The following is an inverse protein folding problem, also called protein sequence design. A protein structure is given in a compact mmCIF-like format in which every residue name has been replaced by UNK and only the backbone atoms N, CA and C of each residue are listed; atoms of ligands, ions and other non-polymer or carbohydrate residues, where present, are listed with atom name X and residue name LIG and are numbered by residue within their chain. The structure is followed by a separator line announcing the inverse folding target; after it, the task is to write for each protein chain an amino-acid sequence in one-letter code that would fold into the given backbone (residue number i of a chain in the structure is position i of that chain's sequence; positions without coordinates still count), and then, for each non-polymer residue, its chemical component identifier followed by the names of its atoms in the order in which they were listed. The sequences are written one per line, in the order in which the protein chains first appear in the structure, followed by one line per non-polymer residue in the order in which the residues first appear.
data_IF_183809921831
#
_entry.id   IF_183809921831
#
_cell.length_a   1.000
_cell.length_b   1.000
_cell.length_c   1.000
_cell.angle_alpha   90.00
_cell.angle_beta   90.00
_cell.angle_gamma   90.00
#
_symmetry.space_group_name_H-M   'P 1'
#
loop_
_entity.id
_entity.type
_entity.pdbx_description
1 polymer ?
#
# COMPACT_ATOMS: atom_id res chain seq x y z
N UNK A 1 6.95 14.68 -13.04
CA UNK A 1 7.64 13.23 -12.98
C UNK A 1 6.71 11.82 -12.66
N UNK A 2 7.21 12.19 -11.07
CA UNK A 2 6.58 10.68 -10.50
C UNK A 2 5.33 10.21 -10.45
N UNK A 3 4.52 11.62 -10.39
CA UNK A 3 2.67 11.50 -10.59
C UNK A 3 2.36 11.04 -12.12
N UNK A 4 3.03 11.21 -13.05
CA UNK A 4 2.63 11.50 -14.59
C UNK A 4 3.75 9.77 -14.75
N UNK A 5 4.29 9.36 -14.12
CA UNK A 5 5.03 7.76 -14.37
C UNK A 5 4.35 7.07 -13.41
N UNK A 6 3.75 7.48 -12.18
CA UNK A 6 2.31 6.35 -11.61
C UNK A 6 1.15 6.15 -12.37
N UNK A 7 1.13 7.48 -13.12
CA UNK A 7 -0.37 7.70 -13.11
C UNK A 7 -0.17 6.74 -14.63
N UNK A 8 0.32 6.53 -15.29
CA UNK A 8 0.81 5.45 -16.48
C UNK A 8 0.02 4.14 -16.07
N UNK A 9 0.27 3.57 -14.67
CA UNK A 9 -0.50 2.41 -14.52
C UNK A 9 -1.26 2.26 -13.80
N UNK A 10 -1.41 3.48 -12.70
CA UNK A 10 -2.90 3.72 -11.93
C UNK A 10 -3.49 4.69 -12.33
N UNK A 11 -4.83 4.03 -12.40
CA UNK A 11 -5.87 5.14 -12.38
C UNK A 11 -6.40 5.84 -11.82
N UNK A 12 -7.00 6.94 -11.61
CA UNK A 12 -7.56 7.91 -10.69
C UNK A 12 -6.49 8.33 -9.41
N UNK A 13 -7.26 8.44 -8.17
CA UNK A 13 -6.42 8.34 -6.88
C UNK A 13 -5.14 9.12 -6.75
N UNK A 14 -5.62 10.77 -7.51
CA UNK A 14 -4.87 11.73 -7.79
C UNK A 14 -4.17 12.30 -6.65
N UNK A 15 -4.96 12.61 -5.33
CA UNK A 15 -4.56 13.02 -4.19
C UNK A 15 -3.75 12.13 -3.39
N UNK A 16 -4.15 10.81 -3.41
CA UNK A 16 -2.66 9.69 -2.73
C UNK A 16 -1.43 10.04 -3.34
N UNK A 17 -1.62 10.08 -5.22
CA UNK A 17 -0.16 10.01 -5.72
C UNK A 17 0.70 11.05 -5.61
N UNK A 18 -0.18 12.27 -5.67
CA UNK A 18 0.31 13.65 -5.40
C UNK A 18 1.05 14.10 -3.61
N UNK A 19 0.32 13.29 -2.29
CA UNK A 19 0.76 13.33 -1.50
C UNK A 19 2.01 12.21 -1.79
N UNK A 20 2.23 11.27 -1.43
CA UNK A 20 2.84 10.55 -2.02
C UNK A 20 4.30 10.74 -2.53
N UNK A 21 3.96 11.38 -3.57
CA UNK A 21 5.04 11.92 -4.76
C UNK A 21 5.78 13.21 -3.78
N UNK A 22 4.99 14.14 -3.09
CA UNK A 22 5.30 15.14 -2.12
C UNK A 22 5.94 14.83 -0.79
N UNK A 23 5.78 13.95 -0.32
CA UNK A 23 6.67 13.13 0.97
C UNK A 23 7.97 12.62 0.67
N UNK A 24 8.10 11.78 -0.72
CA UNK A 24 9.11 11.16 -1.45
C UNK A 24 10.44 12.26 -1.70
N UNK A 25 9.84 13.18 -2.80
CA UNK A 25 10.72 14.62 -2.90
C UNK A 25 11.37 14.88 -1.49
N UNK A 26 10.33 15.78 -0.74
CA UNK A 26 10.87 15.79 0.31
C UNK A 26 11.79 15.20 1.35
N UNK A 27 11.97 14.04 1.49
CA UNK A 27 13.30 12.83 1.49
C UNK A 27 14.38 12.85 0.62
N UNK A 28 14.28 12.90 -0.89
CA UNK A 28 15.50 12.56 -1.89
C UNK A 28 16.12 14.11 -1.34
N UNK A 29 15.54 15.42 -0.88
CA UNK A 29 15.57 16.84 -1.00
C UNK A 29 16.46 16.56 0.44
N UNK A 30 16.54 15.89 1.10
CA UNK A 30 17.25 16.20 2.47
C UNK A 30 16.71 17.08 3.19
N UNK A 31 15.39 17.00 3.47
CA UNK A 31 14.82 17.59 4.48
C UNK A 31 14.14 16.67 5.54
N UNK A 32 14.12 15.51 5.54
CA UNK A 32 13.92 14.45 6.48
C UNK A 32 14.80 13.97 6.96
N UNK A 33 15.00 13.12 8.05
CA UNK A 33 16.13 12.60 9.14
C UNK A 33 16.06 11.57 8.23
N UNK A 34 17.71 11.70 7.92
CA UNK A 34 18.51 10.14 6.54
C UNK A 34 18.69 9.07 7.61
N UNK A 35 18.36 9.16 8.79
CA UNK A 35 17.78 7.89 10.04
C UNK A 35 16.78 6.69 9.84
N UNK A 36 15.66 7.05 9.29
CA UNK A 36 14.36 6.92 8.34
C UNK A 36 14.11 6.71 7.27
N UNK A 37 13.44 5.45 7.08
CA UNK A 37 12.72 4.83 5.82
C UNK A 37 12.59 6.16 4.92
N UNK A 38 12.93 6.41 3.37
CA UNK A 38 12.71 7.01 2.67
C UNK A 38 10.89 7.84 2.92
N UNK A 39 9.94 6.55 3.01
CA UNK A 39 8.65 6.89 3.14
C UNK A 39 7.96 5.56 3.71
N UNK A 40 7.13 6.57 5.15
CA UNK A 40 6.21 5.76 5.80
C UNK A 40 5.15 6.43 6.01
N UNK A 41 4.00 5.20 5.08
CA UNK A 41 2.91 5.20 4.89
C UNK A 41 1.82 4.46 5.33
N UNK A 42 0.44 4.99 5.80
CA UNK A 42 -0.37 4.03 5.86
C UNK A 42 -1.81 4.54 4.84
N UNK A 43 -2.03 3.66 3.97
CA UNK A 43 -2.88 2.95 2.83
C UNK A 43 -4.06 3.06 3.88
N UNK A 44 -5.28 3.47 3.48
CA UNK A 44 -6.77 3.15 4.13
C UNK A 44 -7.33 3.54 2.73
N UNK A 45 -8.75 2.55 2.70
CA UNK A 45 -9.58 2.05 1.55
C UNK A 45 -10.21 0.93 1.81
N UNK A 46 -11.38 0.71 0.57
CA UNK A 46 -11.86 -0.36 0.84
C UNK A 46 -10.64 -1.34 -0.08
N UNK A 47 -11.41 -2.95 0.04
CA UNK A 47 -10.37 -3.89 -1.01
C UNK A 47 -10.63 -3.48 -1.89
N UNK A 48 -9.82 -3.86 -3.57
CA UNK A 48 -9.84 -3.71 -4.60
C UNK A 48 -9.31 -2.17 -5.13
N UNK A 49 -9.28 -1.02 -4.35
CA UNK A 49 -9.53 0.49 -5.01
C UNK A 49 -7.81 0.54 -5.29
N UNK A 50 -7.10 -0.36 -5.28
CA UNK A 50 -5.96 -0.15 -5.82
C UNK A 50 -4.75 -0.23 -4.81
N UNK A 51 -4.70 0.29 -3.52
CA UNK A 51 -3.53 0.05 -2.37
C UNK A 51 -2.22 -0.67 -3.18
N UNK A 52 -2.27 -2.17 -3.32
CA UNK A 52 -1.27 -2.92 -3.63
C UNK A 52 -0.80 -2.59 -4.81
N UNK A 53 -1.51 -2.33 -5.65
CA UNK A 53 -1.06 -1.66 -7.12
C UNK A 53 -0.50 -0.86 -7.06
N UNK A 54 -0.94 0.44 -6.44
CA UNK A 54 0.07 1.56 -6.45
C UNK A 54 1.51 1.36 -5.60
N UNK A 55 1.55 0.47 -4.64
CA UNK A 55 2.79 -0.28 -3.71
C UNK A 55 3.94 -0.66 -4.99
N UNK A 56 3.27 -1.44 -6.10
CA UNK A 56 4.02 -2.00 -6.90
C UNK A 56 4.30 -1.07 -8.15
N UNK A 57 4.13 -0.05 -8.56
CA UNK A 57 3.72 0.88 -9.11
C UNK A 57 4.93 1.73 -8.10
N UNK A 58 5.50 2.11 -7.35
CA UNK A 58 6.47 3.04 -6.57
C UNK A 58 7.35 1.95 -6.44
N UNK A 59 7.61 0.67 -6.25
CA UNK A 59 8.91 -0.16 -6.59
C UNK A 59 9.41 0.28 -7.86
N UNK A 60 8.61 -0.02 -8.69
CA UNK A 60 9.43 0.28 -10.25
C UNK A 60 9.65 1.49 -10.27
N UNK A 61 8.68 2.42 -9.92
CA UNK A 61 9.20 3.94 -10.58
C UNK A 61 10.90 4.25 -9.44
N UNK A 62 10.89 3.83 -8.50
CA UNK A 62 11.56 3.44 -7.59
C UNK A 62 13.01 3.46 -7.15
N UNK A 63 12.77 1.92 -7.51
CA UNK A 63 13.78 0.75 -7.91
C UNK A 63 14.18 0.41 -9.05
N UNK A 64 13.53 0.90 -10.50
CA UNK A 64 13.28 0.59 -11.43
C UNK A 64 13.41 -1.13 -11.73
N UNK A 65 12.25 -1.89 -10.44
CA UNK A 65 12.00 -3.35 -10.82
C UNK A 65 10.18 -3.37 -9.55
N UNK A 66 9.46 -3.78 -10.29
CA UNK A 66 7.72 -3.64 -9.98
C UNK A 66 8.41 -4.99 -8.56
N UNK A 67 9.32 -6.19 -9.03
CA UNK A 67 9.65 -7.16 -8.10
C UNK A 67 10.23 -6.57 -6.44
N UNK A 68 10.72 -5.11 -7.14
CA UNK A 68 11.68 -4.60 -5.57
C UNK A 68 10.31 -4.29 -4.46
N UNK A 69 8.85 -4.95 -4.05
CA UNK A 69 7.97 -5.21 -3.20
C UNK A 69 8.28 -6.37 -2.31
N UNK A 70 8.29 -6.02 -1.02
CA UNK A 70 8.43 -7.14 0.05
C UNK A 70 6.94 -7.31 0.57
N UNK A 71 5.98 -8.20 0.28
CA UNK A 71 4.49 -8.37 0.69
C UNK A 71 4.74 -8.98 2.36
N UNK A 72 3.96 -8.48 3.10
CA UNK A 72 3.65 -9.71 4.65
C UNK A 72 2.25 -9.25 4.56
N UNK A 73 1.28 -10.19 4.74
CA UNK A 73 0.45 -10.48 5.40
C UNK A 73 0.30 -10.17 7.07
N UNK A 74 -0.39 -9.25 7.60
CA UNK A 74 -0.12 -9.36 9.10
C UNK A 74 -1.17 -9.69 9.86
N UNK A 75 -2.48 -10.62 8.77
CA UNK A 75 -2.81 -11.80 9.31
C UNK A 75 -2.25 -12.83 9.89
N UNK A 76 -1.00 -13.41 9.20
CA UNK A 76 -0.45 -14.16 9.55
C UNK A 76 0.42 -14.30 11.00
N UNK A 77 0.47 -12.52 11.32
CA UNK A 77 1.17 -12.27 12.48
C UNK A 77 0.18 -11.60 13.61
N UNK A 78 -1.39 -12.56 13.58
CA UNK A 78 -1.82 -11.99 15.02
C UNK A 78 -1.77 -12.35 16.42
N UNK A 79 -0.69 -13.88 15.74
CA UNK A 79 -1.02 -14.53 17.02
C UNK A 79 1.04 -14.02 17.67
N UNK A 80 0.64 -14.29 19.43
CA UNK A 80 2.02 -13.49 20.11
C UNK A 80 3.39 -14.14 19.25
N UNK A 81 3.35 -15.62 19.19
CA UNK A 81 4.29 -16.21 18.65
C UNK A 81 4.70 -16.19 17.45
N UNK A 82 4.20 -15.83 16.34
CA UNK A 82 4.52 -15.49 15.05
C UNK A 82 4.86 -14.22 14.85
N UNK A 83 5.04 -13.43 15.60
CA UNK A 83 5.39 -12.20 15.53
C UNK A 83 6.97 -12.66 15.54
N UNK A 84 7.09 -12.95 16.58
CA UNK A 84 9.03 -13.91 15.98
C UNK A 84 9.53 -14.20 15.08
N UNK A 85 8.73 -14.54 14.05
CA UNK A 85 8.72 -14.99 12.39
C UNK A 85 9.75 -13.53 12.09
N UNK A 86 9.33 -12.44 12.35
CA UNK A 86 9.68 -10.78 11.55
C UNK A 86 11.22 -11.50 11.59
N UNK A 87 11.72 -11.15 12.82
CA UNK A 87 13.39 -11.71 13.27
C UNK A 87 13.81 -12.39 13.83
N UNK A 88 13.46 -13.76 13.39
CA UNK A 88 13.71 -14.95 13.58
C UNK A 88 13.33 -15.29 15.25
N UNK A 89 13.58 -16.86 15.07
CA UNK A 89 12.58 -17.37 16.49
C UNK A 89 14.22 -16.82 17.74
N UNK A 90 13.43 -16.86 19.21
CA UNK A 90 14.60 -16.84 20.01
C UNK A 90 15.68 -17.50 20.38
N UNK A 91 16.52 -17.69 20.94
CA UNK A 91 17.42 -18.61 21.51
C UNK A 91 16.81 -20.05 21.81
N UNK A 92 17.09 -21.09 21.50
CA UNK A 92 16.09 -22.09 22.63
C UNK A 92 15.36 -22.93 21.76
N UNK A 93 14.64 -21.78 20.56
CA UNK A 93 13.32 -22.72 19.90
C UNK A 93 13.38 -22.92 18.33
N UNK A 94 12.87 -23.63 17.83
CA UNK A 94 13.00 -24.08 16.77
C UNK A 94 12.67 -23.04 15.79
N UNK A 95 13.72 -23.17 14.75
CA UNK A 95 14.20 -22.10 13.84
C UNK A 95 15.02 -20.82 14.26
N UNK A 96 16.02 -20.83 15.41
CA UNK A 96 16.68 -20.43 15.88
C UNK A 96 17.69 -19.63 15.04
N UNK A 97 18.37 -20.66 13.71
CA UNK A 97 19.05 -21.23 12.97
C UNK A 97 18.66 -19.87 11.94
N UNK A 98 17.67 -20.12 11.46
CA UNK A 98 16.99 -18.95 10.49
C UNK A 98 16.77 -17.71 10.87
N UNK A 99 17.07 -16.61 10.23
CA UNK A 99 16.73 -15.25 10.46
C UNK A 99 15.66 -15.05 10.12
N UNK A 100 15.14 -13.74 10.60
CA UNK A 100 13.78 -13.66 10.68
C UNK A 100 13.63 -13.06 9.02
N UNK A 101 12.18 -13.56 8.81
CA UNK A 101 11.57 -13.67 7.44
C UNK A 101 11.76 -12.02 6.76
N UNK A 102 11.17 -11.12 7.82
CA UNK A 102 11.16 -9.75 7.19
C UNK A 102 13.05 -8.78 6.88
N UNK A 103 13.62 -9.34 7.95
CA UNK A 103 14.90 -9.13 8.24
C UNK A 103 15.68 -9.43 7.37
N UNK A 104 15.52 -10.76 6.54
CA UNK A 104 16.20 -11.56 5.29
C UNK A 104 15.50 -11.16 4.61
N UNK A 105 14.38 -10.76 3.66
CA UNK A 105 14.35 -10.19 2.46
C UNK A 105 14.27 -8.92 2.38
N UNK A 106 14.42 -8.39 3.80
CA UNK A 106 15.53 -6.45 3.48
C UNK A 106 16.78 -6.70 3.49
N UNK A 107 17.05 -7.52 4.14
CA UNK A 107 19.10 -7.62 3.68
C UNK A 107 18.93 -8.36 2.58
N UNK A 108 18.24 -8.92 1.65
CA UNK A 108 18.78 -9.83 0.46
C UNK A 108 18.45 -8.20 -0.66
N UNK A 109 17.46 -7.59 -0.05
CA UNK A 109 17.16 -6.62 -1.26
C UNK A 109 16.58 -5.04 -0.10
N UNK A 110 17.71 -4.54 0.35
CA UNK A 110 17.58 -3.57 0.69
C UNK A 110 17.08 -2.07 0.44
N UNK A 111 16.64 -2.11 -1.20
CA UNK A 111 15.89 -1.30 -1.99
C UNK A 111 14.99 -1.46 -2.45
N UNK A 112 14.28 -1.32 -1.57
CA UNK A 112 12.47 -1.96 -1.59
C UNK A 112 11.26 -0.99 -1.25
N UNK A 113 10.28 -1.44 -1.78
CA UNK A 113 8.90 -1.24 -1.10
C UNK A 113 8.45 -2.02 0.11
N UNK A 114 8.48 -2.01 1.17
CA UNK A 114 7.91 -2.98 2.15
C UNK A 114 6.30 -2.89 2.49
N UNK A 115 5.74 -3.47 2.06
CA UNK A 115 4.04 -3.60 1.90
C UNK A 115 3.83 -4.49 3.38
N UNK A 116 2.98 -4.29 4.27
CA UNK A 116 2.64 -4.38 5.19
C UNK A 116 0.87 -4.46 5.16
N UNK A 117 0.43 -5.79 4.52
CA UNK A 117 -0.72 -5.79 4.73
C UNK A 117 -1.50 -5.98 5.63
N UNK A 118 -3.17 -5.45 5.57
CA UNK A 118 -4.00 -5.71 6.62
C UNK A 118 -3.34 -5.32 8.15
N UNK A 119 -3.17 -4.35 8.69
CA UNK A 119 -2.01 -3.94 9.67
C UNK A 119 -3.05 -4.01 10.86
N UNK A 120 -3.83 -3.57 10.61
CA UNK A 120 -4.89 -3.61 11.80
C UNK A 120 -5.20 -5.47 12.47
N UNK A 121 -4.86 -6.11 12.06
CA UNK A 121 -5.08 -7.39 12.29
C UNK A 121 -3.64 -8.04 13.00
N UNK A 122 -2.37 -7.54 12.42
CA UNK A 122 -1.72 -7.79 13.43
C UNK A 122 -1.46 -7.67 15.06
N UNK A 123 -0.86 -8.55 15.81
CA UNK A 123 -0.44 -8.81 17.07
C UNK A 123 0.28 -7.34 17.81
N UNK A 124 0.22 -6.79 18.51
CA UNK A 124 0.15 -5.65 18.97
C UNK A 124 1.78 -5.06 19.35
N UNK A 125 2.36 -6.57 19.65
CA UNK A 125 4.01 -6.89 19.45
C UNK A 125 4.70 -6.21 18.02
N UNK A 126 3.90 -6.65 16.90
CA UNK A 126 4.75 -6.10 15.82
C UNK A 126 4.49 -4.55 15.67
N UNK A 127 3.87 -3.96 16.17
CA UNK A 127 4.12 -1.96 16.52
C UNK A 127 5.35 -1.96 17.24
N UNK A 128 5.67 -2.30 18.23
CA UNK A 128 6.96 -2.07 18.76
C UNK A 128 8.66 -2.51 17.72
N UNK A 129 8.03 -3.80 16.57
CA UNK A 129 8.64 -3.51 15.83
C UNK A 129 8.91 -2.81 14.44
N UNK A 130 7.55 -2.21 14.57
CA UNK A 130 7.36 -0.63 12.66
C UNK A 130 7.96 0.44 13.84
N UNK A 131 7.72 0.60 15.08
CA UNK A 131 8.27 2.07 15.71
C UNK A 131 9.74 1.87 15.86
N UNK A 132 10.78 1.19 15.96
CA UNK A 132 11.99 0.81 16.01
C UNK A 132 12.52 0.83 14.38
N UNK A 133 11.93 0.19 13.13
CA UNK A 133 12.34 0.67 11.95
C UNK A 133 11.98 2.27 11.42
N UNK A 134 10.66 2.54 11.91
CA UNK A 134 10.33 3.78 11.38
C UNK A 134 11.22 4.93 12.24
N UNK A 135 12.09 4.84 13.60
CA UNK A 135 12.36 6.12 14.26
C UNK A 135 13.77 5.75 13.64
N UNK A 136 14.54 4.47 13.54
CA UNK A 136 16.00 4.14 13.47
C UNK A 136 16.31 3.49 12.25
N UNK A 137 15.15 3.42 11.36
CA UNK A 137 16.08 2.89 9.62
C UNK A 137 16.29 1.51 9.83
N UNK A 138 16.44 0.91 11.15
CA UNK A 138 16.98 -0.14 11.73
C UNK A 138 17.03 -1.52 12.27
N UNK A 139 16.62 -2.58 12.05
CA UNK A 139 15.90 -4.09 12.77
C UNK A 139 16.99 -4.50 13.01
N UNK A 140 17.33 -4.94 14.16
CA UNK A 140 18.15 -6.17 14.84
C UNK A 140 17.23 -7.60 14.24
N UNK A 141 17.54 -8.42 14.39
CA UNK A 141 17.17 -10.11 13.95
C UNK A 141 18.12 -10.94 15.87
N UNK A 142 17.58 -11.83 16.09
CA UNK A 142 17.62 -12.57 17.28
C UNK A 142 19.32 -13.45 16.94
N UNK A 143 19.49 -13.02 16.00
CA UNK A 143 20.82 -13.81 15.71
C UNK A 143 21.74 -13.06 15.88
N UNK A 144 21.60 -11.36 16.09
CA UNK A 144 22.27 -10.26 16.60
C UNK A 144 23.17 -9.54 15.27
N UNK A 145 22.18 -9.84 14.17
CA UNK A 145 22.40 -8.95 13.01
C UNK A 145 21.60 -7.85 12.42
N UNK A 146 22.10 -6.76 12.12
CA UNK A 146 21.51 -5.42 12.09
C UNK A 146 21.12 -5.10 10.71
N UNK A 147 19.55 -4.81 9.95
CA UNK A 147 19.51 -4.83 8.49
C UNK A 147 19.28 -3.11 8.99
N UNK A 148 19.24 -2.90 7.32
CA UNK A 148 19.15 -1.59 6.98
C UNK A 148 17.86 -1.02 6.45
N UNK A 149 17.03 -0.06 6.84
CA UNK A 149 15.58 0.20 6.26
C UNK A 149 15.90 1.35 5.55
N UNK A 150 17.02 2.32 5.87
CA UNK A 150 16.84 3.56 5.36
C UNK A 150 16.90 3.66 4.00
N UNK A 151 16.83 2.24 3.07
CA UNK A 151 16.61 2.81 1.91
C UNK A 151 14.69 2.38 1.03
N UNK A 152 14.29 1.67 2.15
CA UNK A 152 12.88 0.94 1.72
C UNK A 152 12.00 2.28 1.88
N UNK A 153 10.91 2.63 1.38
CA UNK A 153 9.46 2.47 1.68
C UNK A 153 8.76 1.91 2.25
N UNK A 154 8.16 1.93 3.46
CA UNK A 154 7.33 1.32 4.21
C UNK A 154 5.92 1.85 3.84
N UNK A 155 5.67 0.40 3.39
CA UNK A 155 3.49 1.00 3.47
C UNK A 155 3.05 -0.01 3.92
N UNK A 156 1.94 0.72 4.78
CA UNK A 156 0.84 -0.47 5.64
C UNK A 156 -0.84 -0.34 5.12
N UNK A 157 -1.28 -1.28 4.63
CA UNK A 157 -2.29 -0.94 4.14
C UNK A 157 -3.43 -1.04 5.68
N UNK A 158 -4.40 -0.31 5.69
CA UNK A 158 -5.38 -1.03 6.36
C UNK A 158 -7.13 -0.80 5.87
N UNK A 159 -7.89 -1.92 6.24
CA UNK A 159 -9.41 -1.49 6.00
C UNK A 159 -10.23 -1.01 6.56
N UNK A 160 -9.22 -0.49 7.87
CA UNK A 160 -10.76 0.42 8.58
C UNK A 160 -11.30 1.50 7.70
N UNK A 161 -12.15 2.15 8.15
CA UNK A 161 -13.11 3.37 7.45
C UNK A 161 -13.88 2.57 6.42
N UNK A 162 -13.23 1.88 5.87
CA UNK A 162 -13.91 1.46 4.49
C UNK A 162 -15.23 1.43 4.48
N UNK A 163 -16.00 1.00 5.40
CA UNK A 163 -17.61 1.46 4.89
C UNK A 163 -17.82 2.86 5.29
N UNK A 164 -17.28 3.98 5.87
CA UNK A 164 -17.60 5.01 5.33
C UNK A 164 -17.12 5.43 4.40
N UNK A 165 -16.16 5.50 3.77
CA UNK A 165 -15.90 5.73 2.25
C UNK A 165 -17.16 5.43 0.87
N UNK A 166 -17.36 3.90 1.73
CA UNK A 166 -18.67 3.24 0.79
C UNK A 166 -19.44 4.14 1.17
N UNK A 167 -20.55 3.82 2.45
CA UNK A 167 -21.24 4.86 2.39
C UNK A 167 -21.28 6.50 2.05
N UNK A 168 -20.19 7.22 2.05
CA UNK A 168 -20.17 8.44 1.68
C UNK A 168 -20.63 8.18 0.12
N UNK A 169 -20.00 7.43 -1.28
CA UNK A 169 -20.72 7.44 -2.41
C UNK A 169 -21.84 6.62 -2.38
N UNK A 170 -22.99 6.30 -2.00
CA UNK A 170 -23.82 5.51 -1.93
C UNK A 170 -24.72 6.44 -1.84
N UNK A 171 -24.84 7.75 -0.91
CA UNK A 171 -25.51 8.49 -0.52
C UNK A 171 -25.90 9.60 -1.69
N UNK A 172 -24.99 9.69 -2.44
CA UNK A 172 -24.98 10.63 -4.06
C UNK A 172 -25.82 9.83 -4.87
N UNK A 173 -26.66 8.79 -5.09
CA UNK A 173 -27.55 8.38 -6.62
C UNK A 173 -28.21 8.87 -6.94
N UNK A 174 -29.39 10.27 -5.83
CA UNK A 174 -30.39 10.91 -5.71
C UNK A 174 -29.54 12.36 -6.32
N UNK A 175 -28.78 13.14 -6.62
CA UNK A 175 -28.17 14.29 -7.03
C UNK A 175 -27.55 14.60 -7.94
N UNK A 176 -28.15 14.49 -9.21
CA UNK A 176 -27.50 15.57 -10.36
C UNK A 176 -27.00 16.98 -9.87
N UNK A 177 -26.85 17.12 -8.93
CA UNK A 177 -26.31 18.32 -8.29
C UNK A 177 -25.12 18.16 -7.09
N UNK A 178 -23.92 18.52 -7.88
CA UNK A 178 -22.64 18.86 -7.05
C UNK A 178 -22.91 18.22 -5.32
N UNK A 179 -21.89 17.40 -5.16
CA UNK A 179 -21.73 16.98 -3.89
C UNK A 179 -21.32 15.65 -3.35
N UNK A 180 -20.30 15.12 -3.64
CA UNK A 180 -19.93 13.86 -2.83
C UNK A 180 -20.06 14.46 -1.28
N UNK A 181 -20.11 13.79 -0.64
CA UNK A 181 -19.38 14.06 1.02
C UNK A 181 -18.12 14.46 0.76
N UNK A 182 -17.66 15.91 0.87
CA UNK A 182 -16.65 16.69 0.92
C UNK A 182 -16.00 15.74 1.08
N UNK A 183 -14.40 15.67 0.45
CA UNK A 183 -13.43 14.74 0.73
C UNK A 183 -13.23 14.88 1.94
N UNK A 184 -12.85 15.87 2.87
CA UNK A 184 -12.89 16.19 4.14
C UNK A 184 -13.10 15.55 5.09
N UNK A 185 -14.65 15.28 4.88
CA UNK A 185 -15.55 14.94 6.13
C UNK A 185 -14.97 13.59 6.07
N UNK A 186 -15.17 12.90 4.70
CA UNK A 186 -14.66 11.36 4.31
C UNK A 186 -13.51 10.69 5.46
N UNK A 187 -12.06 11.79 4.95
CA UNK A 187 -11.30 11.96 5.58
C UNK A 187 -11.24 12.05 7.06
N UNK A 188 -12.16 12.98 7.19
CA UNK A 188 -12.18 13.04 8.46
C UNK A 188 -12.42 11.70 9.94
N UNK A 189 -13.58 11.46 9.35
CA UNK A 189 -13.93 9.97 9.70
C UNK A 189 -12.95 9.07 10.20
N UNK A 190 -12.76 9.16 8.41
CA UNK A 190 -11.35 7.69 8.28
C UNK A 190 -10.51 7.93 9.55
N UNK A 191 -9.91 9.22 9.61
CA UNK A 191 -9.37 10.04 10.50
C UNK A 191 -9.47 9.00 11.86
N UNK A 192 -10.77 9.56 12.44
CA UNK A 192 -11.50 9.08 13.59
C UNK A 192 -10.70 7.37 14.42
N UNK A 193 -11.53 6.94 12.71
CA UNK A 193 -11.28 5.70 13.44
C UNK A 193 -9.72 5.02 13.56
N UNK A 194 -8.94 5.24 12.54
CA UNK A 194 -7.73 5.59 12.35
C UNK A 194 -6.63 5.73 14.16
N UNK A 195 -7.28 7.02 14.31
CA UNK A 195 -7.03 7.26 16.26
C UNK A 195 -7.90 6.42 17.22
N UNK A 196 -8.44 6.06 17.03
CA UNK A 196 -9.17 4.68 17.75
C UNK A 196 -8.67 3.61 17.51
N UNK A 197 -7.91 2.96 16.73
CA UNK A 197 -7.60 1.70 16.11
C UNK A 197 -5.42 1.32 16.94
N UNK A 198 -5.58 2.76 16.54
CA UNK A 198 -3.91 2.91 16.92
C UNK A 198 -3.49 4.20 17.22
N UNK A 199 -2.41 3.73 18.38
CA UNK A 199 -1.68 4.23 19.84
C UNK A 199 -1.36 6.20 18.71
N UNK A 200 -1.48 7.29 19.22
CA UNK A 200 -0.56 8.01 18.65
C UNK A 200 0.88 8.17 18.98
N UNK A 201 1.60 7.33 19.56
CA UNK A 201 3.04 7.06 19.26
C UNK A 201 3.40 6.95 17.73
N UNK A 202 2.47 5.53 17.45
CA UNK A 202 2.76 5.02 16.31
C UNK A 202 2.23 6.33 14.74
N UNK A 203 1.29 6.65 15.19
CA UNK A 203 1.15 7.40 13.98
C UNK A 203 1.37 8.69 13.70
N UNK A 204 2.44 9.29 14.78
CA UNK A 204 3.09 10.40 14.73
C UNK A 204 4.21 10.21 14.24
N UNK A 205 4.49 8.69 13.61
CA UNK A 205 5.54 8.10 13.10
C UNK A 205 5.70 7.72 11.68
N UNK A 206 4.08 7.95 11.04
CA UNK A 206 3.61 8.15 9.70
C UNK A 206 4.01 9.41 9.11
N UNK A 207 4.51 9.20 8.04
CA UNK A 207 5.04 10.70 6.85
C UNK A 207 3.88 10.98 6.63
N UNK A 208 2.95 10.44 6.11
CA UNK A 208 1.29 10.75 5.67
C UNK A 208 0.56 9.69 5.54
N UNK A 209 -0.66 10.05 5.81
CA UNK A 209 -1.95 8.87 5.94
C UNK A 209 -2.23 9.02 4.53
N UNK A 210 -2.61 8.23 3.82
CA UNK A 210 -3.18 7.90 2.53
C UNK A 210 -4.69 7.49 2.20
N UNK A 211 -5.87 8.28 1.87
CA UNK A 211 -6.56 7.92 2.06
C UNK A 211 -7.15 7.62 0.22
N UNK A 212 -7.27 6.05 0.27
CA UNK A 212 -7.86 6.15 -1.42
C UNK A 212 -9.85 6.08 -1.64
N UNK A 213 -10.14 6.40 -2.51
CA UNK A 213 -11.01 6.67 -3.17
C UNK A 213 -11.81 5.66 -3.82
N UNK A 214 -12.98 5.36 -3.27
CA UNK A 214 -13.69 4.25 -4.33
C UNK A 214 -13.85 4.42 -5.43
N UNK A 215 -13.30 3.71 -6.75
CA UNK A 215 -13.20 3.41 -8.04
C UNK A 215 -14.42 4.10 -9.00
N UNK A 216 -14.53 5.50 -9.48
CA UNK A 216 -15.73 5.68 -10.51
C UNK A 216 -15.77 4.78 -11.52
N UNK A 217 -17.70 4.70 -12.11
CA UNK A 217 -17.82 3.75 -13.21
C UNK A 217 -16.61 4.60 -14.65
N UNK A 218 -16.23 5.66 -14.80
CA UNK A 218 -15.15 6.19 -15.60
C UNK A 218 -13.76 5.68 -15.29
N UNK A 219 -13.12 5.54 -13.85
CA UNK A 219 -12.06 4.59 -13.75
C UNK A 219 -11.78 3.78 -14.09
N UNK A 220 -13.07 2.62 -13.90
CA UNK A 220 -13.31 1.20 -13.48
C UNK A 220 -13.07 1.36 -15.42
N UNK A 221 -13.64 1.94 -16.01
CA UNK A 221 -13.62 1.47 -17.82
C UNK A 221 -12.05 1.84 -18.01
N UNK A 222 -11.60 2.77 -17.52
CA UNK A 222 -9.99 3.07 -17.77
C UNK A 222 -9.69 1.76 -17.28
N UNK A 223 -9.83 1.37 -16.15
CA UNK A 223 -8.79 -0.08 -15.79
C UNK A 223 -8.96 -0.92 -16.65
N UNK A 224 -10.35 -1.01 -17.01
CA UNK A 224 -10.62 -2.57 -18.01
C UNK A 224 -10.06 -2.49 -19.58
N UNK A 225 -10.25 -1.27 -19.89
CA UNK A 225 -8.98 -0.79 -20.98
C UNK A 225 -7.88 -1.17 -21.33
N UNK A 226 -6.78 -1.06 -20.50
CA UNK A 226 -5.50 -1.05 -19.84
C UNK A 226 -5.22 -2.90 -19.56
N UNK A 227 -6.19 -3.52 -19.07
CA UNK A 227 -5.87 -4.83 -19.18
C UNK A 227 -6.16 -5.77 -19.85
N UNK A 228 -7.35 -4.92 -20.93
CA UNK A 228 -7.61 -5.48 -22.14
C UNK A 228 -6.26 -5.30 -23.13
N UNK A 229 -5.55 -4.19 -22.98
CA UNK A 229 -4.23 -4.22 -24.06
C UNK A 229 -3.14 -4.80 -23.31
N UNK A 230 -2.77 -4.96 -21.87
CA UNK A 230 -1.73 -5.89 -21.70
C UNK A 230 -1.99 -7.42 -22.06
N UNK A 231 -3.06 -7.69 -21.94
CA UNK A 231 -3.59 -9.12 -22.50
C UNK A 231 -3.56 -9.25 -23.46
N UNK A 232 -4.36 -8.32 -24.51
CA UNK A 232 -3.80 -8.24 -26.42
C UNK A 232 -2.36 -8.42 -27.03
N UNK A 233 -1.41 -7.77 -25.83
CA UNK A 233 0.24 -7.74 -26.13
C UNK A 233 0.98 -9.58 -26.21
N UNK A 234 0.28 -10.15 -25.10
CA UNK A 234 0.29 -11.03 -24.58
C UNK A 234 -0.45 -12.25 -25.08
N UNK A 235 -1.10 -11.82 -26.23
CA UNK A 235 -1.80 -12.79 -27.28
C UNK A 235 -0.81 -12.59 -28.49
N UNK A 236 -0.40 -11.63 -28.56
CA UNK A 236 0.43 -11.13 -29.99
C UNK A 236 1.69 -12.09 -30.06
N UNK A 237 2.51 -12.21 -28.49
CA UNK A 237 3.23 -13.01 -28.71
C UNK A 237 2.82 -14.61 -28.94
N UNK A 238 1.75 -15.16 -29.31
CA UNK A 238 0.96 -16.07 -29.40
C UNK A 238 0.74 -16.44 -30.64
N UNK A 239 0.95 -14.84 -31.71
CA UNK A 239 0.37 -15.23 -32.82
C UNK A 239 -0.95 -15.09 -32.76
N UNK A 240 -1.71 -14.68 -31.86
CA UNK A 240 -3.07 -14.92 -31.62
C UNK A 240 -3.38 -13.30 -31.53
N UNK A 241 -4.43 -12.68 -32.29
CA UNK A 241 -4.89 -11.35 -32.06
C UNK A 241 -6.40 -11.51 -31.65
N UNK A 242 -6.88 -10.55 -30.81
CA UNK A 242 -8.62 -10.09 -30.26
C UNK A 242 -8.68 -9.12 -30.15
N UNK A 243 -9.98 -8.98 -31.18
CA UNK A 243 -10.64 -6.95 -30.94
C UNK A 243 -11.64 -7.24 -30.08
N UNK A 244 -11.80 -6.53 -28.95
CA UNK A 244 -12.98 -6.30 -28.10
C UNK A 244 -13.88 -5.13 -28.60
N UNK A 245 -14.86 -5.78 -29.37
CA UNK A 245 -16.21 -4.25 -29.18
C UNK A 245 -16.16 -3.30 -28.20
N UNK A 246 -16.10 -2.31 -28.04
CA UNK A 246 -16.73 -1.27 -27.08
C UNK A 246 -18.31 -1.65 -26.07
N UNK A 247 -18.97 -2.31 -27.15
CA UNK A 247 -20.35 -3.24 -25.88
C UNK A 247 -19.72 -4.50 -25.29
N UNK A 248 -18.96 -5.18 -25.63
CA UNK A 248 -18.14 -6.10 -24.75
C UNK A 248 -17.02 -4.83 -23.75
N UNK A 249 -16.38 -4.19 -23.61
CA UNK A 249 -15.85 -3.89 -23.01
C UNK A 249 -16.75 -2.81 -21.97
N UNK A 250 -17.82 -2.17 -22.52
CA UNK A 250 -18.79 -1.38 -21.83
C UNK A 250 -19.07 -2.98 -20.70
N UNK A 251 -19.98 -3.94 -21.42
CA UNK A 251 -20.40 -5.09 -20.48
C UNK A 251 -19.57 -5.96 -19.52
N UNK A 252 -17.89 -5.75 -19.90
CA UNK A 252 -17.06 -5.91 -18.45
C UNK A 252 -17.34 -5.22 -17.65
N UNK A 253 -16.73 -4.35 -17.66
CA UNK A 253 -17.07 -2.66 -16.58
C UNK A 253 -18.26 -3.08 -16.12
N UNK A 254 -19.86 -3.20 -16.09
CA UNK A 254 -21.04 -3.50 -15.87
C UNK A 254 -20.86 -4.49 -14.93
N UNK A 255 -20.92 -6.14 -15.47
CA UNK A 255 -20.89 -6.81 -14.50
C UNK A 255 -20.12 -7.00 -13.49
N UNK A 256 -18.79 -6.39 -12.98
CA UNK A 256 -18.07 -6.57 -12.17
C UNK A 256 -17.89 -5.81 -11.33
N UNK A 257 -18.67 -4.33 -11.64
CA UNK A 257 -18.81 -3.32 -10.83
C UNK A 257 -19.72 -3.61 -9.24
N UNK A 258 -18.90 -3.64 -8.46
CA UNK A 258 -19.64 -3.70 -7.07
C UNK A 258 -18.71 -2.51 -6.07
N UNK A 259 -19.18 -1.41 -6.28
CA UNK A 259 -18.68 -0.15 -4.97
C UNK A 259 -18.61 0.12 -3.84
#
# INVERSE_FOLDING_TARGET
RMEEAIHVRVVGQEEPIKAIAQSIRRAQAGIKNMKRPIGVFMFLGPTGVGKTYLAQALAEFLFGDEDAIITLDMSEYMEKFSVSRLTGAPPGYVGYEEGGELTEKVRRRPYSVVLLDEVEKAHPDVFNILLQIMDNGRLSDNLGHTVDFRNTVLIMTSNLGAEQIVRGSNLGFQAEKEGTLPYEEMKNRVMSELKRSFRPEFLNRLDEVIVFHALNKKEVKKIVDMLLEEKKELLEEKEMNIEITQEARNLIAQERYDP
#
